data_IF_251461460156
#
_entry.id   IF_251461460156
#
_cell.length_a   1.000
_cell.length_b   1.000
_cell.length_c   1.000
_cell.angle_alpha   90.00
_cell.angle_beta   90.00
_cell.angle_gamma   90.00
#
_symmetry.space_group_name_H-M   'P 1'
#
loop_
_entity.id
_entity.type
_entity.pdbx_description
1 polymer ?
#
# COMPACT_ATOMS: atom_id res chain seq x y z
N UNK A 1 -5.37 -19.33 1.40
CA UNK A 1 -5.13 -18.84 2.75
C UNK A 1 -4.63 -19.31 3.99
N UNK A 2 -3.68 -19.53 4.89
CA UNK A 2 -3.78 -19.95 6.01
C UNK A 2 -4.92 -19.22 7.10
N UNK A 3 -5.33 -19.89 8.25
CA UNK A 3 -5.94 -19.11 9.32
C UNK A 3 -5.59 -18.49 9.53
N UNK A 4 -3.89 -18.01 10.42
CA UNK A 4 -3.53 -17.70 11.00
C UNK A 4 -2.86 -15.99 10.24
N UNK A 5 -2.83 -16.22 8.73
CA UNK A 5 -3.08 -15.37 8.17
C UNK A 5 -4.43 -14.24 7.89
N UNK A 6 -5.52 -15.30 8.13
CA UNK A 6 -6.81 -14.45 8.08
C UNK A 6 -7.16 -13.66 9.18
N UNK A 7 -6.99 -14.11 10.52
CA UNK A 7 -6.82 -13.35 11.40
C UNK A 7 -5.85 -12.38 11.68
N UNK A 8 -4.45 -12.39 11.06
CA UNK A 8 -3.66 -11.17 11.21
C UNK A 8 -4.30 -10.02 10.23
N UNK A 9 -4.62 -10.56 8.83
CA UNK A 9 -5.08 -9.27 8.01
C UNK A 9 -6.44 -8.31 8.87
N UNK A 10 -7.81 -9.68 9.56
CA UNK A 10 -8.57 -8.62 10.10
C UNK A 10 -7.92 -8.05 11.35
N UNK A 11 -6.97 -8.54 12.33
CA UNK A 11 -6.60 -7.51 13.40
C UNK A 11 -5.67 -6.35 12.95
N UNK A 12 -5.47 -6.24 11.48
CA UNK A 12 -5.06 -4.80 11.18
C UNK A 12 -6.18 -4.23 10.44
N UNK A 13 -6.83 -4.30 9.75
CA UNK A 13 -8.08 -3.80 9.28
C UNK A 13 -9.09 -3.04 10.85
N UNK A 14 -9.27 -3.63 11.57
CA UNK A 14 -9.33 -3.58 13.32
C UNK A 14 -8.71 -2.28 13.72
N UNK A 15 -7.10 -2.47 13.74
CA UNK A 15 -6.64 -1.40 14.00
C UNK A 15 -6.20 -0.05 12.89
N UNK A 16 -6.68 -0.37 12.20
CA UNK A 16 -6.83 0.91 10.61
C UNK A 16 -8.05 1.49 10.59
N UNK A 17 -9.03 0.97 11.92
CA UNK A 17 -10.46 1.71 11.23
C UNK A 17 -11.36 1.09 10.64
N UNK A 18 -10.84 0.02 9.95
CA UNK A 18 -11.85 -0.26 8.70
C UNK A 18 -12.29 -2.05 9.04
N UNK A 19 -13.15 -1.70 8.30
CA UNK A 19 -14.25 -3.01 8.25
C UNK A 19 -14.26 -3.87 7.64
N UNK A 20 -14.36 -5.29 7.52
CA UNK A 20 -14.77 -6.26 6.49
C UNK A 20 -15.15 -5.34 5.36
N UNK A 21 -16.16 -5.07 5.14
CA UNK A 21 -16.53 -4.79 4.25
C UNK A 21 -15.57 -3.48 3.29
N UNK A 22 -14.78 -2.83 3.91
CA UNK A 22 -13.72 -2.45 3.33
C UNK A 22 -12.88 -2.78 2.58
N UNK A 23 -12.02 -4.30 2.90
CA UNK A 23 -11.32 -5.26 2.66
C UNK A 23 -12.13 -5.43 1.15
N UNK A 24 -13.37 -6.26 1.16
CA UNK A 24 -14.15 -6.64 0.12
C UNK A 24 -14.09 -5.52 -1.01
N UNK A 25 -14.60 -4.36 -0.70
CA UNK A 25 -14.33 -3.17 -1.80
C UNK A 25 -12.86 -2.89 -1.89
N UNK A 26 -11.96 -3.09 -1.15
CA UNK A 26 -10.39 -2.86 -2.05
C UNK A 26 -10.08 -4.03 -2.70
N UNK A 27 -10.34 -5.21 -2.19
CA UNK A 27 -10.03 -6.36 -3.23
C UNK A 27 -10.92 -6.02 -4.66
N UNK A 28 -11.83 -5.97 -4.82
CA UNK A 28 -12.72 -5.94 -5.57
C UNK A 28 -12.33 -4.87 -6.37
N UNK A 29 -11.44 -3.64 -6.02
CA UNK A 29 -11.27 -2.96 -6.87
C UNK A 29 -10.17 -2.85 -7.53
N UNK A 30 -9.25 -3.73 -6.87
CA UNK A 30 -7.76 -4.49 -7.18
C UNK A 30 -8.17 -5.52 -8.07
N UNK A 31 -9.10 -6.40 -8.39
CA UNK A 31 -9.33 -7.27 -9.00
C UNK A 31 -10.10 -6.22 -10.33
N UNK A 32 -10.41 -5.73 -10.25
CA UNK A 32 -10.88 -4.36 -11.33
C UNK A 32 -9.76 -3.70 -12.25
N UNK A 33 -9.09 -3.51 -11.49
CA UNK A 33 -8.11 -2.59 -11.96
C UNK A 33 -7.03 -3.61 -12.53
N UNK A 34 -6.71 -5.38 -11.88
CA UNK A 34 -5.59 -6.09 -13.20
C UNK A 34 -6.87 -6.44 -13.97
N UNK A 35 -7.75 -6.48 -14.15
CA UNK A 35 -8.59 -6.48 -15.58
C UNK A 35 -8.88 -5.83 -16.58
N UNK A 36 -8.53 -4.38 -16.12
CA UNK A 36 -8.48 -2.86 -16.95
C UNK A 36 -7.75 -2.95 -18.14
N UNK A 37 -7.60 -1.82 -18.81
CA UNK A 37 -7.14 -1.99 -20.40
C UNK A 37 -6.06 -1.18 -20.08
N UNK A 38 -6.17 -0.39 -18.30
CA UNK A 38 -4.86 0.75 -18.18
C UNK A 38 -3.53 -0.17 -18.21
N UNK A 39 -2.79 0.93 -18.77
CA UNK A 39 -1.20 0.85 -18.31
C UNK A 39 -0.49 0.54 -16.97
N UNK A 40 -1.01 -0.22 -16.16
CA UNK A 40 -0.28 -0.51 -15.66
C UNK A 40 1.22 -0.14 -14.54
N UNK A 41 2.34 -0.04 -15.56
CA UNK A 41 3.64 0.51 -15.61
C UNK A 41 3.50 1.70 -15.48
N UNK A 42 2.48 2.37 -16.08
CA UNK A 42 2.43 3.92 -15.88
C UNK A 42 2.08 4.34 -14.24
N UNK A 43 1.03 3.88 -13.65
CA UNK A 43 1.12 3.32 -12.50
C UNK A 43 2.48 3.23 -11.00
N UNK A 44 3.11 2.36 -11.54
CA UNK A 44 4.23 2.04 -10.88
C UNK A 44 4.52 2.95 -10.23
N UNK A 45 4.88 3.90 -9.02
CA UNK A 45 5.51 4.38 -8.29
C UNK A 45 6.77 4.36 -7.25
N UNK A 46 8.07 4.81 -7.77
CA UNK A 46 9.18 4.42 -6.75
C UNK A 46 9.33 4.67 -5.36
N UNK A 47 8.88 4.10 -4.49
CA UNK A 47 8.62 4.56 -3.09
C UNK A 47 9.61 5.71 -2.62
N UNK A 48 10.88 5.21 -3.01
CA UNK A 48 12.06 5.81 -2.17
C UNK A 48 12.42 7.09 -3.26
N UNK A 49 11.95 7.05 -4.72
CA UNK A 49 13.07 7.64 -5.80
C UNK A 49 11.68 9.43 -5.89
N UNK A 50 10.59 8.38 -5.86
CA UNK A 50 9.60 8.99 -6.13
C UNK A 50 8.53 9.98 -4.72
N UNK A 51 8.55 9.31 -4.39
CA UNK A 51 8.26 9.74 -2.70
C UNK A 51 8.46 9.93 -1.46
N UNK A 52 9.97 9.70 -1.33
CA UNK A 52 11.06 10.14 -0.53
C UNK A 52 10.58 8.65 0.65
N UNK A 53 9.97 7.72 0.58
CA UNK A 53 9.55 7.05 1.69
C UNK A 53 10.37 6.05 1.58
N UNK A 54 10.51 5.38 3.10
CA UNK A 54 11.14 4.00 2.75
C UNK A 54 10.37 2.59 3.41
N UNK A 55 10.57 1.68 2.69
CA UNK A 55 9.74 0.08 3.24
C UNK A 55 10.28 -0.14 4.65
N UNK A 56 9.27 -0.36 5.61
CA UNK A 56 9.75 -1.16 6.49
C UNK A 56 8.67 -2.02 7.07
N UNK A 57 9.04 -2.77 7.80
CA UNK A 57 7.80 -4.54 8.04
C UNK A 57 7.78 -3.54 10.01
N UNK A 58 6.55 -4.00 10.10
CA UNK A 58 5.80 -3.34 10.74
C UNK A 58 5.25 -5.06 11.67
N UNK A 59 5.89 -4.91 12.92
CA UNK A 59 5.29 -6.13 13.79
C UNK A 59 4.63 -5.46 14.85
N UNK A 60 4.01 -6.45 15.54
CA UNK A 60 3.34 -5.79 16.73
C UNK A 60 4.37 -4.61 17.85
N UNK A 61 5.33 -5.57 18.08
CA UNK A 61 6.60 -4.97 19.30
C UNK A 61 7.29 -3.78 18.69
N UNK A 62 7.75 -3.81 16.88
CA UNK A 62 8.42 -2.84 16.27
C UNK A 62 8.32 -2.09 14.79
N UNK A 63 9.54 -1.56 14.36
CA UNK A 63 8.65 -1.03 12.75
C UNK A 63 10.56 -1.02 12.44
N UNK A 64 10.75 -2.18 11.61
CA UNK A 64 12.01 -1.87 11.03
C UNK A 64 12.28 -2.11 9.40
N UNK A 65 12.81 -1.12 9.15
CA UNK A 65 13.50 -1.00 7.42
C UNK A 65 13.93 -2.24 7.15
N UNK A 66 13.37 -2.44 6.25
CA UNK A 66 13.86 -3.67 4.83
C UNK A 66 14.85 -3.18 4.17
N UNK A 67 16.19 -3.87 4.11
CA UNK A 67 17.59 -3.53 3.84
C UNK A 67 17.58 -3.55 2.31
N UNK A 68 16.79 -4.83 1.85
CA UNK A 68 17.09 -4.96 0.49
C UNK A 68 15.05 -5.33 -0.19
N UNK A 69 14.77 -5.05 -0.64
CA UNK A 69 12.90 -4.49 -0.62
C UNK A 69 13.15 -5.06 -2.23
N UNK A 70 12.19 -6.55 -2.03
CA UNK A 70 12.38 -6.87 -3.40
C UNK A 70 11.39 -5.98 -4.48
N UNK A 71 10.78 -5.31 -3.69
CA UNK A 71 9.45 -4.10 -5.07
C UNK A 71 9.42 -3.06 -4.51
N UNK A 72 10.07 -1.91 -5.11
CA UNK A 72 10.40 -0.95 -4.53
C UNK A 72 9.23 0.15 -5.18
N UNK A 73 9.14 -0.46 -6.35
CA UNK A 73 7.49 0.36 -6.90
C UNK A 73 6.12 -0.31 -6.84
N UNK A 74 5.31 1.05 -5.89
CA UNK A 74 3.89 0.59 -6.07
C UNK A 74 3.06 1.40 -6.63
N UNK A 75 1.75 1.03 -6.88
CA UNK A 75 0.78 1.95 -6.93
C UNK A 75 -0.36 1.94 -5.80
N UNK A 76 -1.68 2.45 -6.12
CA UNK A 76 -2.58 2.66 -4.98
C UNK A 76 -2.81 1.33 -4.69
N UNK A 77 -3.37 0.30 -5.90
CA UNK A 77 -3.94 -1.06 -5.13
C UNK A 77 -2.73 -1.92 -4.59
N UNK A 78 -1.73 -1.65 -4.96
CA UNK A 78 -0.60 -2.53 -4.06
C UNK A 78 -0.30 -2.20 -2.83
N UNK A 79 -0.45 -0.75 -2.58
CA UNK A 79 -0.11 -0.02 -1.39
C UNK A 79 -1.35 -1.02 0.08
N UNK A 80 -2.36 -1.30 -0.41
CA UNK A 80 -3.45 -2.33 0.51
C UNK A 80 -2.74 -3.15 0.88
N UNK A 81 -2.36 -4.13 -0.30
CA UNK A 81 -1.66 -5.19 -0.32
C UNK A 81 -0.72 -5.34 0.36
N UNK A 82 0.58 -4.22 0.69
CA UNK A 82 1.55 -4.56 1.46
C UNK A 82 1.09 -4.21 2.74
N UNK A 83 0.13 -2.86 2.99
CA UNK A 83 -0.28 -3.17 4.47
C UNK A 83 -0.76 -4.01 5.21
N UNK A 84 -2.19 -4.55 4.79
CA UNK A 84 -3.28 -5.64 4.85
C UNK A 84 -2.37 -7.06 4.74
N UNK A 85 -1.63 -7.67 3.95
CA UNK A 85 -1.34 -8.94 3.61
C UNK A 85 0.49 -9.15 4.43
N UNK A 86 1.05 -8.02 3.79
CA UNK A 86 2.76 -8.03 4.74
C UNK A 86 2.99 -7.05 5.51
N UNK A 87 2.37 -6.45 6.34
CA UNK A 87 2.52 -5.49 7.39
C UNK A 87 3.43 -4.75 7.50
N UNK A 88 3.82 -4.28 6.20
CA UNK A 88 4.95 -3.59 5.25
C UNK A 88 4.24 -1.64 5.99
N UNK A 89 4.72 -1.32 6.18
CA UNK A 89 4.58 0.41 6.46
C UNK A 89 5.55 1.12 6.18
N UNK A 90 5.57 2.37 5.47
CA UNK A 90 6.49 3.30 4.47
C UNK A 90 6.79 4.16 5.86
N UNK A 91 8.09 5.15 5.54
CA UNK A 91 8.45 5.76 6.13
C UNK A 91 9.21 6.89 6.30
N UNK A 92 9.13 8.35 6.47
CA UNK A 92 9.89 9.32 5.58
C UNK A 92 10.96 9.52 6.41
N UNK A 93 11.49 10.72 5.74
CA UNK A 93 12.97 11.09 6.31
C UNK A 93 12.70 11.52 7.45
N UNK A 94 12.00 11.90 8.19
CA UNK A 94 11.60 11.96 9.52
C UNK A 94 10.99 10.89 10.77
N UNK A 95 11.08 9.86 10.07
CA UNK A 95 10.98 8.90 10.88
C UNK A 95 9.88 8.70 11.10
N UNK A 96 8.91 9.23 10.82
CA UNK A 96 7.16 9.09 10.50
C UNK A 96 6.91 8.23 10.09
N UNK A 97 6.36 7.72 10.34
CA UNK A 97 5.17 6.33 9.65
C UNK A 97 4.00 6.70 9.50
N UNK A 98 3.75 6.58 8.09
CA UNK A 98 2.51 6.90 7.43
C UNK A 98 1.78 5.78 7.20
N UNK A 99 0.34 6.29 7.23
CA UNK A 99 -0.68 5.71 6.98
C UNK A 99 -0.86 4.84 5.98
N UNK A 100 -1.85 4.00 5.54
CA UNK A 100 -2.14 3.53 4.28
C UNK A 100 -2.88 4.69 3.58
N UNK A 101 -3.88 5.31 4.06
CA UNK A 101 -4.45 6.24 3.48
C UNK A 101 -3.46 7.85 3.51
N UNK A 102 -2.49 8.06 4.21
CA UNK A 102 -1.66 9.43 3.65
C UNK A 102 -0.90 8.78 2.79
N UNK A 103 -0.26 7.24 2.46
CA UNK A 103 0.84 6.90 1.24
C UNK A 103 0.02 6.94 0.42
N UNK A 104 -1.80 6.22 -0.13
CA UNK A 104 -2.73 6.41 -0.89
C UNK A 104 -2.80 7.48 -1.71
N UNK A 105 -2.99 8.80 -0.74
CA UNK A 105 -3.21 10.30 -0.95
C UNK A 105 -1.84 10.83 -1.66
N UNK A 106 -0.41 10.19 -1.27
CA UNK A 106 1.09 10.73 -1.97
C UNK A 106 0.74 10.34 -3.54
N UNK A 107 0.11 9.04 -3.93
CA UNK A 107 0.09 8.01 -5.32
C UNK A 107 -0.99 9.55 -5.93
N UNK A 108 -2.06 9.46 -5.15
CA UNK A 108 -3.22 10.52 -6.00
C UNK A 108 -2.36 11.42 -6.21
N UNK A 109 -1.33 12.36 -5.62
CA UNK A 109 -0.82 13.86 -5.60
C UNK A 109 0.19 13.35 -6.63
N UNK A 110 0.77 12.00 -6.66
CA UNK A 110 1.66 12.29 -7.79
C UNK A 110 1.43 11.75 -9.43
N UNK A 111 0.18 11.24 -9.01
CA UNK A 111 -0.26 10.88 -10.55
C UNK A 111 -1.30 12.59 -11.19
N UNK A 112 -1.86 12.93 -10.25
CA UNK A 112 -2.21 14.48 -10.73
C UNK A 112 -1.16 14.72 -11.00
N UNK A 113 -0.22 15.20 -10.48
CA UNK A 113 1.21 15.89 -11.11
C UNK A 113 1.68 15.61 -12.64
N UNK A 114 1.89 14.45 -12.69
CA UNK A 114 2.36 13.69 -13.98
C UNK A 114 1.26 13.75 -14.78
N UNK A 115 0.13 14.01 -14.55
CA UNK A 115 -1.14 13.83 -15.72
C UNK A 115 -1.45 12.54 -16.07
N UNK A 116 -1.30 11.56 -14.90
CA UNK A 116 -1.57 10.30 -14.96
C UNK A 116 -2.77 9.52 -14.56
N UNK A 117 -3.34 8.85 -15.86
CA UNK A 117 -4.69 8.68 -15.28
C UNK A 117 -5.08 7.06 -14.76
N UNK A 118 -5.74 7.58 -13.20
CA UNK A 118 -5.25 6.15 -12.57
C UNK A 118 -6.96 5.41 -12.28
N UNK A 119 -8.47 5.96 -12.46
CA UNK A 119 -9.40 5.79 -12.51
C UNK A 119 -9.72 4.51 -13.37
N UNK A 120 -10.38 3.46 -12.89
CA UNK A 120 -11.46 2.65 -13.33
C UNK A 120 -12.96 2.80 -12.97
#
# INVERSE_FOLDING_TARGET
>A
MSEEFRKEVFKRLEQMGLTKKNLFIKERNLHKFYKSKLDHYKLMVDIEKDLGLVQCKKTDKSIRKIKKPVIIKVDLYTVFKFYINLGHVFRGKNKKVYTMEEVEQLLINYYEKNNIEYKI
#
